data_IF_101834212901
#
_entry.id   IF_101834212901
#
_cell.length_a   1.000
_cell.length_b   1.000
_cell.length_c   1.000
_cell.angle_alpha   90.00
_cell.angle_beta   90.00
_cell.angle_gamma   90.00
#
_symmetry.space_group_name_H-M   'P 1'
#
loop_
_entity.id
_entity.type
_entity.pdbx_description
1 polymer ?
#
# COMPACT_ATOMS: atom_id res chain seq x y z
N UNK A 1 17.36 -29.77 25.29
CA UNK A 1 16.00 -28.91 24.91
C UNK A 1 16.11 -27.71 23.92
N UNK A 2 15.47 -28.24 22.85
CA UNK A 2 15.61 -27.68 21.51
C UNK A 2 14.60 -26.76 21.18
N UNK A 3 14.47 -25.23 20.89
CA UNK A 3 14.06 -24.22 21.12
C UNK A 3 13.77 -24.06 19.60
N UNK A 4 12.76 -24.46 19.23
CA UNK A 4 12.27 -24.48 17.73
C UNK A 4 11.94 -22.81 17.59
N UNK A 5 12.79 -22.40 16.07
CA UNK A 5 12.28 -21.48 16.06
C UNK A 5 10.87 -20.94 15.58
N UNK A 6 10.14 -20.09 16.48
CA UNK A 6 8.76 -19.04 16.26
C UNK A 6 8.94 -18.73 14.80
N UNK A 7 7.73 -19.53 13.91
CA UNK A 7 7.88 -19.15 12.62
C UNK A 7 6.93 -17.84 12.93
N UNK A 8 6.82 -16.65 11.97
CA UNK A 8 6.49 -15.85 11.85
C UNK A 8 4.31 -16.33 11.98
N UNK A 9 3.28 -15.94 12.28
CA UNK A 9 1.94 -16.13 12.51
C UNK A 9 1.40 -15.61 10.79
N UNK A 10 1.28 -17.02 9.91
CA UNK A 10 0.79 -16.48 8.93
C UNK A 10 -0.04 -15.32 9.07
N UNK A 11 0.45 -14.18 8.23
CA UNK A 11 -1.17 -12.47 8.08
C UNK A 11 -2.32 -13.76 7.62
N UNK A 12 -3.35 -13.84 8.06
CA UNK A 12 -4.41 -14.17 7.54
C UNK A 12 -4.48 -13.25 6.39
N UNK A 13 -4.46 -13.91 5.39
CA UNK A 13 -4.49 -13.15 3.67
C UNK A 13 -6.40 -12.85 3.81
N UNK A 14 -6.15 -11.50 3.45
CA UNK A 14 -7.64 -10.78 3.00
C UNK A 14 -7.76 -11.37 1.63
N UNK A 15 -7.10 -11.22 0.69
CA UNK A 15 -7.14 -11.93 -0.82
C UNK A 15 -6.92 -13.03 -1.33
N UNK A 16 -7.57 -13.77 -1.83
CA UNK A 16 -7.49 -15.17 -2.32
C UNK A 16 -6.41 -15.21 -3.45
N UNK A 17 -5.40 -16.27 -3.56
CA UNK A 17 -4.77 -16.72 -4.34
C UNK A 17 -5.16 -16.04 -5.72
N UNK A 18 -6.27 -16.44 -5.99
CA UNK A 18 -7.50 -16.06 -7.40
C UNK A 18 -7.04 -14.05 -7.73
N UNK A 19 -7.58 -13.89 -6.53
CA UNK A 19 -8.08 -12.57 -6.49
C UNK A 19 -6.87 -11.71 -6.73
N UNK A 20 -5.57 -11.88 -5.95
CA UNK A 20 -3.97 -11.45 -6.30
C UNK A 20 -4.17 -11.96 -7.44
N UNK A 21 -3.72 -12.44 -8.06
CA UNK A 21 -3.45 -12.86 -9.35
C UNK A 21 -4.33 -12.00 -10.59
N UNK A 22 -5.69 -12.14 -10.38
CA UNK A 22 -6.80 -11.33 -10.85
C UNK A 22 -6.54 -9.53 -10.92
N UNK A 23 -5.67 -9.31 -9.79
CA UNK A 23 -5.21 -7.72 -9.48
C UNK A 23 -4.35 -7.36 -10.44
N UNK A 24 -3.11 -8.54 -10.00
CA UNK A 24 -2.05 -8.14 -10.75
C UNK A 24 -2.08 -8.14 -12.31
N UNK A 25 -2.72 -9.31 -12.93
CA UNK A 25 -2.99 -8.91 -14.40
C UNK A 25 -4.23 -7.49 -14.92
N UNK A 26 -5.14 -6.83 -13.82
CA UNK A 26 -5.36 -6.16 -14.19
C UNK A 26 -4.43 -4.59 -13.97
N UNK A 27 -3.71 -4.83 -13.18
CA UNK A 27 -2.23 -3.86 -13.33
C UNK A 27 -1.65 -3.63 -14.25
N UNK A 28 -1.24 -4.92 -15.01
CA UNK A 28 -0.40 -5.00 -16.14
C UNK A 28 -1.11 -4.66 -17.47
N UNK A 29 -2.41 -5.14 -17.63
CA UNK A 29 -2.98 -4.85 -18.85
C UNK A 29 -3.77 -3.29 -18.84
N UNK A 30 -4.41 -2.74 -17.47
CA UNK A 30 -4.12 -1.09 -17.24
C UNK A 30 -2.85 -0.68 -18.08
N UNK A 31 -1.75 -1.04 -17.77
CA UNK A 31 -0.60 -0.23 -18.20
C UNK A 31 -0.75 -0.12 -20.02
N UNK A 32 -0.75 -1.29 -20.23
CA UNK A 32 -0.83 -2.21 -21.53
C UNK A 32 -2.02 -1.48 -22.50
N UNK A 33 -2.85 -1.47 -21.76
CA UNK A 33 -4.40 -0.67 -22.48
C UNK A 33 -3.81 0.97 -22.47
N UNK A 34 -3.38 1.44 -21.98
CA UNK A 34 -2.82 2.97 -22.17
C UNK A 34 -2.29 3.02 -23.01
N UNK A 35 -1.14 2.28 -22.88
CA UNK A 35 0.06 2.07 -24.63
C UNK A 35 -0.94 1.86 -26.11
N UNK A 36 -1.69 1.59 -25.73
CA UNK A 36 -2.37 0.78 -27.01
C UNK A 36 -3.52 1.36 -26.94
N UNK A 37 -4.23 2.61 -26.42
CA UNK A 37 -5.06 3.50 -26.23
C UNK A 37 -6.47 2.62 -26.55
N UNK A 38 -6.49 1.92 -25.63
CA UNK A 38 -7.89 0.79 -25.94
C UNK A 38 -8.14 1.08 -24.24
N UNK A 39 -9.68 1.10 -24.14
CA UNK A 39 -10.29 1.02 -22.75
C UNK A 39 -10.37 -0.59 -22.45
N UNK A 40 -10.49 -0.73 -20.94
CA UNK A 40 -11.01 -1.78 -20.22
C UNK A 40 -12.06 -1.89 -19.30
N UNK A 41 -12.48 -3.44 -19.14
CA UNK A 41 -13.56 -2.86 -18.06
C UNK A 41 -13.00 -2.71 -16.47
N UNK A 42 -13.71 -1.98 -16.02
CA UNK A 42 -13.61 -1.74 -14.61
C UNK A 42 -14.41 -2.06 -13.42
N UNK A 43 -15.46 -2.78 -14.17
CA UNK A 43 -16.40 -3.26 -13.07
C UNK A 43 -15.87 -4.21 -12.26
N UNK A 44 -16.12 -4.24 -11.04
CA UNK A 44 -15.37 -5.49 -10.28
C UNK A 44 -16.33 -6.73 -10.59
N UNK A 45 -15.23 -8.01 -10.42
CA UNK A 45 -16.09 -9.01 -10.88
C UNK A 45 -16.65 -9.68 -9.83
N UNK A 46 -16.37 -9.45 -8.17
CA UNK A 46 -16.78 -9.53 -6.97
C UNK A 46 -17.48 -8.49 -6.05
N UNK A 47 -18.69 -8.75 -5.19
CA UNK A 47 -18.24 -7.98 -4.18
C UNK A 47 -17.41 -7.70 -3.31
N UNK A 48 -16.07 -8.28 -2.98
CA UNK A 48 -14.78 -8.58 -2.24
C UNK A 48 -14.35 -6.88 -3.02
N UNK A 49 -13.87 -7.03 -4.07
CA UNK A 49 -13.78 -7.05 -5.47
C UNK A 49 -13.92 -5.12 -5.47
N UNK A 50 -15.40 -5.13 -5.23
CA UNK A 50 -15.99 -3.84 -5.22
C UNK A 50 -15.64 -3.05 -4.03
N UNK A 51 -15.01 -3.72 -2.85
CA UNK A 51 -15.06 -2.62 -1.58
C UNK A 51 -13.92 -1.71 -2.01
N UNK A 52 -13.79 -0.31 -0.93
CA UNK A 52 -13.19 0.59 -1.43
C UNK A 52 -12.01 0.01 -0.60
N UNK A 53 -10.64 0.49 -0.78
CA UNK A 53 -9.82 0.55 -0.10
C UNK A 53 -8.58 1.15 -0.93
N UNK A 54 -7.78 1.58 0.16
CA UNK A 54 -6.16 2.54 -0.20
C UNK A 54 -5.42 1.53 -0.75
N UNK A 55 -4.77 2.34 -2.01
CA UNK A 55 -3.76 1.19 -2.54
C UNK A 55 -2.50 1.77 -3.59
N UNK A 56 -1.80 1.00 -3.02
CA UNK A 56 -0.14 1.61 -3.89
C UNK A 56 0.14 0.66 -4.84
N UNK A 57 0.74 1.19 -6.26
CA UNK A 57 1.08 0.09 -6.88
C UNK A 57 2.83 0.67 -7.21
N UNK A 58 4.02 -0.50 -6.95
CA UNK A 58 5.13 -0.69 -7.24
C UNK A 58 5.34 -0.88 -8.45
N UNK A 59 6.24 -0.54 -9.51
CA UNK A 59 6.72 -0.84 -10.64
C UNK A 59 8.21 -1.31 -10.33
N UNK A 60 8.87 -2.55 -10.92
CA UNK A 60 10.01 -2.50 -10.77
C UNK A 60 10.32 -2.83 -12.12
N UNK A 61 11.84 -2.60 -12.38
CA UNK A 61 12.28 -3.55 -14.11
C UNK A 61 13.79 -3.40 -13.65
N UNK A 62 14.02 -5.04 -13.55
CA UNK A 62 15.40 -5.45 -13.55
C UNK A 62 15.53 -5.66 -11.77
N UNK A 63 14.52 -5.43 -10.87
CA UNK A 63 14.64 -5.68 -9.10
C UNK A 63 14.92 -3.63 -9.20
N UNK A 64 14.87 -2.97 -9.53
CA UNK A 64 15.21 -1.51 -9.49
C UNK A 64 13.80 -0.98 -9.36
N UNK A 65 13.51 0.23 -8.84
CA UNK A 65 12.16 0.84 -8.94
C UNK A 65 12.22 2.08 -10.13
N UNK A 66 10.84 1.80 -10.83
CA UNK A 66 10.48 1.83 -11.84
C UNK A 66 9.43 3.10 -12.10
N UNK A 67 8.59 3.04 -10.45
CA UNK A 67 7.38 3.83 -10.83
C UNK A 67 6.83 3.56 -9.07
N UNK A 68 6.22 4.55 -8.36
CA UNK A 68 5.38 4.02 -7.44
C UNK A 68 4.21 5.33 -7.15
N UNK A 69 2.77 4.93 -7.34
CA UNK A 69 1.75 5.55 -7.06
C UNK A 69 0.97 5.05 -5.95
N UNK A 70 -0.08 5.59 -5.27
CA UNK A 70 -0.98 5.33 -4.50
C UNK A 70 -1.93 5.97 -3.78
N UNK A 71 -2.84 5.59 -3.22
CA UNK A 71 -3.86 6.27 -2.48
C UNK A 71 -3.83 5.77 -1.50
N UNK A 72 -3.79 6.28 -0.10
CA UNK A 72 -3.64 5.62 1.33
C UNK A 72 -5.58 5.76 2.07
N UNK A 73 -6.02 6.58 1.30
CA UNK A 73 -7.89 6.79 1.57
C UNK A 73 -8.23 6.64 0.29
N UNK A 74 -9.61 5.17 0.39
CA UNK A 74 -10.17 4.70 -0.40
C UNK A 74 -10.95 5.97 -1.36
N UNK A 75 -10.77 5.52 -2.65
CA UNK A 75 -11.07 6.84 -3.73
C UNK A 75 -12.58 6.38 -4.84
N UNK A 76 -12.01 4.50 -4.41
CA UNK A 76 -13.05 3.92 -5.06
C UNK A 76 -13.32 2.33 -4.80
N UNK A 77 -13.24 1.07 -5.45
CA UNK A 77 -13.40 -0.29 -5.28
C UNK A 77 -11.84 -0.45 -5.67
N UNK A 78 -11.57 -1.40 -4.61
CA UNK A 78 -10.36 -2.12 -4.88
C UNK A 78 -9.52 -1.90 -6.43
N UNK A 79 -10.55 -2.66 -7.11
CA UNK A 79 -10.33 -3.07 -8.40
C UNK A 79 -10.09 -2.20 -9.58
N UNK A 80 -10.83 -0.86 -9.22
CA UNK A 80 -10.49 0.42 -9.68
C UNK A 80 -9.22 0.58 -9.51
N UNK A 81 -8.99 1.03 -8.16
CA UNK A 81 -8.23 1.60 -7.48
C UNK A 81 -6.83 0.90 -8.16
N UNK A 82 -6.42 -0.79 -8.39
CA UNK A 82 -5.19 -0.73 -8.59
C UNK A 82 -5.19 -0.38 -10.09
N UNK A 83 -6.44 -0.77 -11.47
CA UNK A 83 -5.69 -0.27 -12.62
C UNK A 83 -5.44 1.29 -12.71
N UNK A 84 -6.04 2.35 -11.84
CA UNK A 84 -5.94 3.64 -11.65
C UNK A 84 -4.33 3.65 -11.17
N UNK A 85 -3.90 3.36 -10.28
CA UNK A 85 -2.74 3.28 -9.48
C UNK A 85 -1.48 2.70 -10.22
N UNK A 86 -1.69 1.44 -11.42
CA UNK A 86 -0.63 1.03 -11.90
C UNK A 86 -0.73 1.96 -13.71
N UNK A 87 -1.75 2.43 -13.34
CA UNK A 87 -1.57 3.74 -14.68
C UNK A 87 -0.68 5.02 -14.05
N UNK A 88 -1.32 5.06 -13.01
CA UNK A 88 -0.42 6.57 -12.78
C UNK A 88 1.21 6.25 -12.54
N UNK A 89 1.35 4.88 -11.65
CA UNK A 89 2.59 4.88 -11.45
C UNK A 89 3.59 4.45 -12.68
N UNK A 90 2.99 4.22 -13.91
CA UNK A 90 3.67 3.72 -15.27
C UNK A 90 3.73 5.22 -16.13
N UNK A 91 2.93 6.38 -15.85
CA UNK A 91 3.05 7.17 -16.60
C UNK A 91 2.88 8.71 -15.95
N UNK A 92 2.53 8.74 -14.72
CA UNK A 92 2.25 10.15 -14.01
C UNK A 92 3.48 9.84 -12.40
N UNK A 93 3.63 9.45 -12.39
CA UNK A 93 5.29 9.27 -11.28
C UNK A 93 6.65 10.27 -11.88
N UNK A 94 6.38 11.55 -11.65
CA UNK A 94 7.47 12.59 -12.16
C UNK A 94 8.69 12.51 -11.91
N UNK A 95 8.96 11.61 -10.99
CA UNK A 95 10.53 11.16 -10.66
C UNK A 95 11.31 10.20 -12.08
N UNK A 96 10.21 9.92 -12.68
CA UNK A 96 10.57 8.63 -13.91
C UNK A 96 10.21 9.48 -15.43
N UNK A 97 10.81 9.06 -16.53
CA UNK A 97 9.80 9.03 -17.81
C UNK A 97 8.68 8.06 -18.26
N UNK A 98 7.66 8.40 -18.72
CA UNK A 98 6.52 6.95 -18.97
C UNK A 98 7.40 6.29 -19.16
N UNK A 99 6.27 5.15 -18.79
CA UNK A 99 6.97 3.97 -19.39
C UNK A 99 6.96 3.28 -20.78
N UNK A 100 7.89 2.73 -21.48
CA UNK A 100 7.56 2.47 -22.83
C UNK A 100 6.55 1.41 -23.28
N UNK A 101 6.37 0.81 -24.45
CA UNK A 101 6.10 -0.58 -24.50
C UNK A 101 7.43 -1.57 -24.23
N UNK A 102 8.37 -1.48 -24.64
CA UNK A 102 9.55 -2.24 -24.63
C UNK A 102 9.83 -2.50 -22.50
N UNK A 103 9.41 -1.92 -22.16
CA UNK A 103 9.47 -1.60 -20.47
C UNK A 103 8.35 -2.73 -19.96
N UNK A 104 7.40 -1.95 -20.33
CA UNK A 104 5.99 -2.61 -19.77
C UNK A 104 5.76 -4.42 -20.16
N UNK A 105 6.33 -5.05 -20.71
CA UNK A 105 6.41 -6.62 -21.23
C UNK A 105 7.56 -6.91 -20.07
N UNK A 106 8.20 -6.23 -19.58
CA UNK A 106 9.49 -6.48 -18.40
C UNK A 106 9.05 -5.74 -17.14
N UNK A 107 7.90 -5.49 -16.82
CA UNK A 107 7.72 -5.32 -15.48
C UNK A 107 7.45 -6.09 -14.68
N UNK A 108 7.84 -6.05 -13.40
CA UNK A 108 7.59 -6.60 -12.06
C UNK A 108 6.36 -5.73 -11.31
N UNK A 109 5.18 -6.13 -10.73
CA UNK A 109 4.73 -5.10 -10.17
C UNK A 109 4.27 -5.51 -8.82
N UNK A 110 4.22 -4.87 -7.89
CA UNK A 110 4.22 -5.32 -6.49
C UNK A 110 2.68 -4.45 -6.67
N UNK A 111 1.51 -4.94 -5.22
CA UNK A 111 0.49 -4.16 -4.80
C UNK A 111 0.65 -3.95 -3.79
N UNK A 112 0.50 -2.90 -2.70
CA UNK A 112 0.01 -3.00 -1.36
C UNK A 112 -1.09 -2.24 -1.32
N UNK A 113 -2.20 -3.24 -0.72
CA UNK A 113 -3.72 -3.03 -0.49
C UNK A 113 -3.70 -2.71 0.76
N UNK A 114 -4.51 -1.62 1.81
CA UNK A 114 -4.63 -1.13 2.98
C UNK A 114 -5.66 -1.13 3.80
N UNK A 115 -5.70 -1.76 4.72
CA UNK A 115 -7.08 -2.33 5.39
C UNK A 115 -7.67 -1.08 5.86
N UNK A 116 -9.08 -0.99 5.74
CA UNK A 116 -9.70 0.04 6.48
C UNK A 116 -8.81 0.42 7.62
N UNK A 117 -8.67 1.91 7.75
CA UNK A 117 -8.20 2.05 9.34
C UNK A 117 -9.24 2.53 10.64
N UNK A 118 -8.54 1.89 11.43
CA UNK A 118 -9.33 1.45 12.43
C UNK A 118 -9.24 1.85 13.77
N UNK A 119 -9.82 2.58 14.83
CA UNK A 119 -9.35 3.13 16.19
C UNK A 119 -8.44 2.52 16.55
N UNK A 120 -7.38 2.48 17.23
CA UNK A 120 -6.18 1.61 18.17
C UNK A 120 -5.63 2.64 19.38
N UNK A 121 -5.78 1.95 20.20
CA UNK A 121 -4.95 2.46 21.73
C UNK A 121 -3.36 2.53 20.77
N UNK A 122 -2.80 3.51 21.52
CA UNK A 122 -1.27 3.92 21.62
C UNK A 122 -0.29 2.53 21.75
N UNK A 123 -0.84 1.78 23.13
CA UNK A 123 0.17 1.03 23.75
C UNK A 123 -0.13 -0.71 22.78
N UNK A 124 -1.29 -0.76 21.46
CA UNK A 124 -1.30 -1.56 20.88
C UNK A 124 -1.06 -1.72 19.61
N UNK A 125 -0.56 -0.03 19.74
CA UNK A 125 0.53 -0.24 17.87
C UNK A 125 1.34 -0.94 18.00
N UNK A 126 2.10 -1.81 16.64
CA UNK A 126 2.96 -2.69 16.20
C UNK A 126 4.05 -2.19 15.40
N UNK A 127 4.96 -1.74 15.83
CA UNK A 127 6.03 -1.57 14.58
C UNK A 127 6.27 -2.51 13.74
N UNK A 128 6.10 -2.07 12.44
CA UNK A 128 6.15 -3.15 11.09
C UNK A 128 4.72 -3.64 10.47
N UNK A 129 4.35 -3.92 11.59
CA UNK A 129 2.47 -4.33 11.33
C UNK A 129 2.12 -3.68 10.35
N UNK A 130 1.76 -2.17 11.70
CA UNK A 130 0.76 -1.13 11.41
C UNK A 130 1.36 0.20 11.06
N UNK A 131 0.01 0.71 9.92
CA UNK A 131 0.61 1.85 9.52
C UNK A 131 -0.10 2.93 10.84
N UNK A 132 -0.04 4.28 10.61
CA UNK A 132 -1.19 4.92 11.34
C UNK A 132 -1.54 6.04 10.72
N UNK A 133 -2.91 6.71 10.84
CA UNK A 133 -3.34 7.85 10.97
C UNK A 133 -3.51 8.40 12.28
N UNK A 134 -2.91 9.97 12.57
CA UNK A 134 -3.39 10.43 13.55
C UNK A 134 -3.68 12.18 12.83
N UNK A 135 -4.82 12.31 13.90
CA UNK A 135 -5.60 13.32 13.26
C UNK A 135 -6.19 14.37 14.53
N UNK A 136 -6.16 15.63 14.29
CA UNK A 136 -7.26 16.19 14.89
C UNK A 136 -7.33 17.89 14.64
N UNK A 137 -8.83 18.47 14.77
CA UNK A 137 -9.30 19.53 14.45
C UNK A 137 -9.03 19.84 12.71
N UNK A 138 -9.01 18.93 12.16
CA UNK A 138 -8.68 18.53 10.27
C UNK A 138 -7.44 18.41 10.20
N UNK A 139 -6.79 18.35 10.99
CA UNK A 139 -5.15 18.15 10.31
C UNK A 139 -4.75 16.22 10.79
N UNK A 140 -4.09 16.14 9.95
CA UNK A 140 -4.26 15.19 9.55
C UNK A 140 -2.52 14.20 9.10
N UNK A 141 -1.97 13.27 9.69
CA UNK A 141 -0.77 13.21 8.70
C UNK A 141 -0.82 11.31 9.02
N UNK A 142 0.11 10.45 8.03
CA UNK A 142 -0.22 8.87 7.85
C UNK A 142 1.52 8.92 7.41
N UNK A 143 1.70 7.90 8.48
CA UNK A 143 2.97 7.03 7.64
C UNK A 143 2.43 5.40 7.90
N UNK A 144 2.83 4.92 6.78
CA UNK A 144 3.05 3.43 6.19
C UNK A 144 3.40 2.22 7.48
N UNK A 145 3.23 1.24 7.56
CA UNK A 145 3.73 0.50 8.36
C UNK A 145 5.74 0.21 8.07
N UNK A 146 6.35 0.55 7.50
CA UNK A 146 7.76 -0.16 6.61
C UNK A 146 8.28 1.06 7.11
N UNK A 147 8.10 2.60 6.86
CA UNK A 147 8.58 3.60 7.49
C UNK A 147 9.24 3.58 8.59
N UNK A 148 8.75 3.15 10.20
CA UNK A 148 9.08 2.97 11.04
C UNK A 148 10.30 1.78 10.88
N UNK A 149 10.27 1.06 10.15
CA UNK A 149 10.90 -0.38 10.57
C UNK A 149 12.74 0.61 9.50
N UNK A 150 12.03 0.87 8.38
CA UNK A 150 13.38 1.76 7.38
C UNK A 150 14.29 3.08 8.72
N UNK A 151 13.35 3.43 9.42
CA UNK A 151 14.36 4.34 9.97
C UNK A 151 14.68 3.97 11.64
N UNK A 152 14.57 2.81 11.71
CA UNK A 152 14.40 2.20 12.99
C UNK A 152 13.99 2.96 14.42
N UNK A 153 12.53 3.30 14.19
CA UNK A 153 11.67 3.75 15.08
C UNK A 153 11.15 2.72 16.03
N UNK A 154 11.39 3.24 17.42
CA UNK A 154 10.49 2.49 17.91
C UNK A 154 8.53 2.88 18.23
N UNK A 155 8.39 2.72 18.96
CA UNK A 155 6.44 2.61 18.78
C UNK A 155 6.04 4.50 19.23
N UNK A 156 6.79 4.82 20.71
CA UNK A 156 6.53 6.38 20.67
C UNK A 156 7.01 6.70 19.43
N UNK A 157 8.28 7.10 19.46
CA UNK A 157 8.63 7.69 18.36
C UNK A 157 7.80 7.32 16.88
N UNK A 158 7.40 6.73 16.32
CA UNK A 158 6.69 6.11 15.72
C UNK A 158 5.59 6.86 15.53
N UNK A 159 4.70 7.14 16.42
CA UNK A 159 3.34 7.63 16.92
C UNK A 159 3.65 9.50 17.14
N UNK A 160 4.94 10.21 17.42
CA UNK A 160 5.38 11.52 17.74
C UNK A 160 5.85 11.74 15.87
N UNK A 161 6.27 11.16 15.35
CA UNK A 161 6.54 11.16 13.74
C UNK A 161 5.58 11.26 13.28
N UNK A 162 4.12 10.61 13.49
CA UNK A 162 3.12 10.93 12.77
C UNK A 162 2.20 12.00 12.91
N UNK A 163 2.35 12.62 14.11
CA UNK A 163 2.34 13.57 14.95
C UNK A 163 2.49 14.95 13.94
N UNK A 164 3.75 14.87 13.80
CA UNK A 164 4.45 15.80 13.19
C UNK A 164 4.49 15.81 11.49
N UNK A 165 3.83 14.36 11.29
CA UNK A 165 3.58 14.57 9.79
C UNK A 165 1.89 15.10 9.30
N UNK A 166 1.59 15.14 10.53
CA UNK A 166 -0.24 15.74 10.67
C UNK A 166 -0.01 17.50 10.74
N UNK A 167 1.12 18.06 10.97
CA UNK A 167 1.19 19.18 11.67
C UNK A 167 1.14 19.32 12.98
N UNK A 168 0.94 18.76 13.76
CA UNK A 168 1.00 18.43 14.84
C UNK A 168 2.10 18.82 16.07
N UNK A 169 2.11 18.91 17.76
CA UNK A 169 2.69 18.63 18.17
C UNK A 169 3.22 17.10 18.38
N UNK A 170 4.31 16.49 18.57
CA UNK A 170 4.69 15.39 18.92
C UNK A 170 4.00 14.51 20.00
N UNK A 171 3.69 15.00 20.82
CA UNK A 171 2.65 14.55 21.74
C UNK A 171 1.33 14.91 21.66
N UNK A 172 1.09 15.60 20.71
CA UNK A 172 -0.86 15.43 20.29
C UNK A 172 -1.25 14.08 20.73
N UNK A 173 -0.75 13.22 19.96
CA UNK A 173 -1.52 11.71 20.43
C UNK A 173 -2.02 11.94 21.94
N UNK A 174 -1.35 12.08 23.29
CA UNK A 174 -1.82 12.01 24.28
C UNK A 174 -2.37 13.10 24.47
N UNK A 175 -2.84 13.87 24.23
CA UNK A 175 -3.60 15.18 24.31
C UNK A 175 -4.91 15.11 23.42
N UNK A 176 -5.46 13.95 23.08
CA UNK A 176 -6.93 13.47 22.54
C UNK A 176 -6.88 13.56 21.25
N UNK A 177 -5.81 13.27 20.37
CA UNK A 177 -5.35 13.17 18.96
C UNK A 177 -6.22 11.71 18.64
N UNK A 178 -6.84 11.50 17.43
CA UNK A 178 -7.21 10.50 17.53
C UNK A 178 -6.23 9.72 16.68
N UNK A 179 -6.02 8.23 16.81
CA UNK A 179 -4.76 7.07 16.43
C UNK A 179 -5.83 6.30 15.87
N UNK A 180 -5.44 6.17 14.47
CA UNK A 180 -6.15 4.89 13.65
C UNK A 180 -4.90 3.68 12.97
N UNK A 181 -5.44 2.89 13.32
CA UNK A 181 -4.14 1.83 12.42
C UNK A 181 -4.99 1.33 11.58
N UNK A 182 -4.31 0.75 10.36
CA UNK A 182 -4.21 -0.16 9.33
C UNK A 182 -3.01 -0.89 9.25
N UNK A 183 -3.07 -1.79 8.02
CA UNK A 183 -2.52 -2.74 7.66
C UNK A 183 -1.93 -2.82 6.11
N UNK A 184 -1.04 -3.21 5.86
CA UNK A 184 -0.88 -3.45 4.14
C UNK A 184 -0.90 -4.49 4.27
N UNK A 185 -1.56 -5.45 3.21
CA UNK A 185 -1.38 -6.83 2.35
C UNK A 185 -0.34 -6.85 0.92
N UNK A 186 0.62 -7.08 0.87
CA UNK A 186 1.84 -6.72 -0.28
C UNK A 186 1.70 -7.94 -0.47
N UNK A 187 1.38 -7.81 -2.15
CA UNK A 187 1.98 -9.24 -3.35
C UNK A 187 2.56 -8.61 -4.70
N UNK A 188 3.07 -9.35 -5.49
CA UNK A 188 3.30 -8.60 -6.35
C UNK A 188 3.79 -10.36 -7.65
N UNK A 189 4.54 -10.09 -8.67
CA UNK A 189 4.82 -10.80 -9.45
C UNK A 189 5.64 -11.70 -8.39
N UNK A 190 6.03 -13.07 -9.32
CA UNK A 190 6.97 -14.51 -8.84
C UNK A 190 8.49 -13.23 -8.07
N UNK A 191 8.61 -12.86 -9.14
CA UNK A 191 10.37 -12.07 -8.96
C UNK A 191 10.44 -11.22 -7.93
N UNK A 192 9.20 -10.16 -7.31
CA UNK A 192 9.63 -9.40 -6.43
C UNK A 192 9.10 -9.90 -5.09
N UNK A 193 8.45 -11.16 -5.24
CA UNK A 193 7.95 -11.83 -3.72
C UNK A 193 9.49 -12.15 -3.10
N UNK A 194 10.68 -12.09 -3.08
CA UNK A 194 11.64 -12.71 -3.07
C UNK A 194 12.41 -11.94 -1.98
N UNK A 195 12.29 -11.02 -1.47
CA UNK A 195 13.15 -10.07 -0.42
C UNK A 195 12.21 -10.03 0.97
#
# INVERSE_FOLDING_TARGET
MSLLPHSPAAVDSEYSQDERTLLLRLAHDSILSALEQREIPLDPPTEHLAQPRGVFTSLHLGGQLRGCVGYVLPVGSVYRAVAETARAAAFEDTRFYPVTREEAQALEIELSILSPPQPIQPEAVEVGRHGLLIGIAGHRGLLLPQVPVEHHWDRVTFLQQTCRKAGLPPNAWQQGATIEAFTAEVFGDEAVTVR
#
